data_IF_611794548330
#
_entry.id   IF_611794548330
#
_cell.length_a   1.000
_cell.length_b   1.000
_cell.length_c   1.000
_cell.angle_alpha   90.00
_cell.angle_beta   90.00
_cell.angle_gamma   90.00
#
_symmetry.space_group_name_H-M   'P 1'
#
loop_
_entity.id
_entity.type
_entity.pdbx_description
1 polymer ?
#
# COMPACT_ATOMS: atom_id res chain seq x y z
N UNK A 1 14.07 -13.16 -13.47
CA UNK A 1 14.65 -12.29 -12.65
C UNK A 1 15.23 -11.12 -13.84
N UNK A 2 14.01 -10.46 -14.03
CA UNK A 2 13.99 -8.99 -15.14
C UNK A 2 13.74 -8.21 -14.24
N UNK A 3 14.32 -7.61 -13.68
CA UNK A 3 14.62 -5.91 -13.52
C UNK A 3 14.23 -5.44 -14.65
N UNK A 4 12.73 -5.06 -15.38
CA UNK A 4 13.17 -4.01 -16.18
C UNK A 4 12.65 -2.82 -15.67
N UNK A 5 12.93 -1.95 -16.13
CA UNK A 5 13.68 -0.80 -15.77
C UNK A 5 12.64 0.33 -15.95
N UNK A 6 11.03 0.10 -15.97
CA UNK A 6 10.08 1.34 -16.17
C UNK A 6 8.46 0.96 -15.12
N UNK A 7 8.75 -0.01 -14.77
CA UNK A 7 7.27 -0.41 -13.92
C UNK A 7 7.42 0.59 -12.71
N UNK A 8 6.49 2.06 -12.94
CA UNK A 8 6.43 2.52 -11.86
C UNK A 8 4.91 2.25 -11.01
N UNK A 9 5.15 1.54 -9.81
CA UNK A 9 4.06 0.62 -9.72
C UNK A 9 3.23 1.99 -8.17
N UNK A 10 2.02 2.06 -8.75
CA UNK A 10 1.61 3.31 -7.86
C UNK A 10 0.44 2.38 -6.77
N UNK A 11 0.46 2.80 -5.58
CA UNK A 11 -0.78 1.99 -4.84
C UNK A 11 -1.55 2.50 -4.33
N UNK A 12 -3.03 2.88 -4.85
CA UNK A 12 -4.25 3.29 -3.78
C UNK A 12 -4.96 2.62 -3.13
N UNK A 13 -4.96 3.01 -1.55
CA UNK A 13 -5.80 2.58 -0.61
C UNK A 13 -6.79 3.04 -0.29
N UNK A 14 -8.11 2.42 -0.35
CA UNK A 14 -9.51 2.95 -0.33
C UNK A 14 -10.34 2.42 0.85
N UNK A 15 -10.74 3.23 1.77
CA UNK A 15 -11.52 2.17 3.02
C UNK A 15 -12.74 1.68 2.31
N UNK A 16 -12.96 0.64 2.09
CA UNK A 16 -13.80 -0.27 1.40
C UNK A 16 -14.88 -1.42 2.51
N UNK A 17 -15.91 -1.27 3.41
CA UNK A 17 -15.91 -2.41 4.03
C UNK A 17 -16.44 -3.60 3.35
N UNK A 18 -16.44 -3.60 2.15
CA UNK A 18 -16.67 -4.98 1.30
C UNK A 18 -15.18 -5.44 1.26
N UNK A 19 -14.90 -6.67 1.50
CA UNK A 19 -13.29 -7.33 1.23
C UNK A 19 -13.95 -8.40 -0.05
N UNK A 20 -14.94 -8.40 -0.65
CA UNK A 20 -15.28 -9.18 -2.08
C UNK A 20 -14.40 -8.74 -2.77
N UNK A 21 -13.52 -9.13 -3.17
CA UNK A 21 -12.56 -8.86 -5.37
C UNK A 21 -12.39 -10.52 -5.02
N UNK A 22 -12.56 -10.95 -6.21
CA UNK A 22 -12.98 -12.64 -6.89
C UNK A 22 -11.36 -12.77 -6.76
N UNK A 23 -10.84 -13.80 -7.83
CA UNK A 23 -9.56 -14.55 -7.76
C UNK A 23 -8.81 -13.56 -8.60
N UNK A 24 -7.94 -12.75 -7.87
CA UNK A 24 -7.22 -11.75 -8.51
C UNK A 24 -5.85 -12.49 -8.67
N UNK A 25 -5.10 -13.15 -8.08
CA UNK A 25 -4.30 -14.17 -8.12
C UNK A 25 -4.17 -14.88 -9.76
N UNK A 26 -5.11 -15.67 -10.39
CA UNK A 26 -4.74 -15.29 -11.56
C UNK A 26 -4.40 -14.58 -12.51
N UNK A 27 -4.82 -13.27 -12.21
CA UNK A 27 -5.03 -11.89 -13.30
C UNK A 27 -3.57 -11.36 -12.66
N UNK A 28 -2.79 -11.06 -11.62
CA UNK A 28 -1.85 -11.01 -11.17
C UNK A 28 -0.35 -11.78 -11.64
N UNK A 29 -0.91 -13.04 -11.60
CA UNK A 29 0.46 -14.03 -12.33
C UNK A 29 0.92 -13.76 -14.14
N UNK A 30 -0.42 -13.00 -14.72
CA UNK A 30 -0.51 -13.26 -15.81
C UNK A 30 -0.26 -11.85 -16.36
N UNK A 31 -0.41 -10.41 -15.75
CA UNK A 31 -0.31 -9.13 -16.04
C UNK A 31 0.18 -8.26 -14.82
N UNK A 32 1.08 -7.67 -15.08
CA UNK A 32 1.62 -7.30 -14.09
C UNK A 32 1.24 -4.91 -14.23
N UNK A 33 0.27 -4.52 -13.47
CA UNK A 33 -0.44 -3.61 -13.44
C UNK A 33 0.44 -2.76 -12.65
N UNK A 34 0.34 -1.54 -13.39
CA UNK A 34 1.54 -0.10 -13.21
C UNK A 34 0.76 0.55 -11.93
N UNK A 35 -1.14 0.06 -11.82
CA UNK A 35 -1.77 0.75 -10.68
C UNK A 35 -2.57 0.06 -10.44
N UNK A 36 -2.54 -0.51 -8.51
CA UNK A 36 -3.29 -1.58 -7.94
C UNK A 36 -3.66 -0.28 -7.02
N UNK A 37 -5.32 -0.58 -6.61
CA UNK A 37 -6.27 0.03 -6.23
C UNK A 37 -6.97 -1.27 -4.94
N UNK A 38 -6.77 -1.00 -3.83
CA UNK A 38 -7.44 -2.08 -2.96
C UNK A 38 -7.12 -1.39 -1.36
N UNK A 39 -8.09 -2.46 -0.84
CA UNK A 39 -7.83 -2.51 0.89
C UNK A 39 -6.24 -2.65 1.35
N UNK A 40 -5.58 -2.14 2.54
CA UNK A 40 -4.54 -2.27 3.04
C UNK A 40 -4.49 -3.95 3.51
N UNK A 41 -5.47 -4.30 4.17
CA UNK A 41 -5.61 -5.65 4.52
C UNK A 41 -5.59 -7.27 3.12
N UNK A 42 -6.30 -6.91 2.16
CA UNK A 42 -6.05 -7.44 0.93
C UNK A 42 -4.78 -7.58 0.11
N UNK A 43 -4.24 -6.42 0.05
CA UNK A 43 -2.86 -5.82 -0.63
C UNK A 43 -1.97 -6.69 0.52
N UNK A 44 -2.25 -6.65 1.69
CA UNK A 44 -0.68 -7.09 2.83
C UNK A 44 -0.98 -8.52 2.15
N UNK A 45 -2.05 -9.24 2.09
CA UNK A 45 -2.69 -10.74 1.97
C UNK A 45 -1.46 -10.91 0.53
N UNK A 46 -2.18 -10.46 -0.31
CA UNK A 46 -1.28 -10.32 -1.68
C UNK A 46 0.37 -10.40 -1.79
N UNK A 47 0.85 -9.66 -0.97
CA UNK A 47 2.53 -9.26 -0.71
C UNK A 47 2.69 -11.00 -0.36
N UNK A 48 2.36 -10.91 0.82
CA UNK A 48 2.66 -12.48 1.81
C UNK A 48 2.31 -13.82 0.83
N UNK A 49 1.52 -13.65 0.19
CA UNK A 49 1.40 -14.71 -0.87
C UNK A 49 2.23 -14.86 -1.60
N UNK A 50 3.09 -14.04 -2.53
CA UNK A 50 3.51 -13.58 -3.55
C UNK A 50 3.51 -13.40 -4.83
N UNK A 51 1.72 -13.18 -4.60
CA UNK A 51 1.13 -12.80 -5.68
C UNK A 51 1.23 -11.21 -6.34
N UNK A 52 1.69 -10.60 -5.84
CA UNK A 52 1.77 -9.20 -5.46
C UNK A 52 3.18 -8.70 -5.42
N UNK A 53 3.96 -8.08 -6.88
CA UNK A 53 5.00 -7.49 -6.30
C UNK A 53 5.45 -6.08 -5.88
N UNK A 54 6.09 -5.75 -4.97
CA UNK A 54 6.55 -4.76 -4.55
C UNK A 54 7.41 -3.52 -4.81
N UNK A 55 8.68 -4.59 -5.42
CA UNK A 55 10.30 -4.45 -5.46
C UNK A 55 10.30 -3.39 -6.14
N UNK A 56 9.33 -2.28 -6.89
CA UNK A 56 10.11 -1.36 -7.79
C UNK A 56 8.64 -0.09 -7.40
N UNK A 57 7.87 -0.51 -5.73
CA UNK A 57 6.98 0.52 -5.46
C UNK A 57 7.79 1.83 -5.55
N UNK A 58 6.62 3.03 -5.96
CA UNK A 58 7.21 4.41 -5.40
C UNK A 58 6.48 4.97 -5.08
N UNK A 59 4.80 4.75 -5.35
CA UNK A 59 4.16 6.17 -4.84
C UNK A 59 3.11 5.99 -3.90
N UNK A 60 2.78 5.52 -2.38
CA UNK A 60 1.77 5.26 -1.49
C UNK A 60 0.65 6.49 -1.52
N UNK A 61 -0.67 6.01 -1.96
CA UNK A 61 -1.39 7.30 -1.85
C UNK A 61 -2.68 6.62 -1.02
N UNK A 62 -3.15 7.58 0.13
CA UNK A 62 -4.25 6.62 0.68
C UNK A 62 -5.25 7.67 0.26
N UNK A 63 -6.67 7.02 0.59
CA UNK A 63 -7.94 7.88 0.76
C UNK A 63 -8.44 7.09 1.66
N UNK A 64 -9.40 8.27 2.07
CA UNK A 64 -9.69 8.56 3.47
C UNK A 64 -9.03 8.41 4.56
N UNK A 65 -7.60 8.83 4.39
CA UNK A 65 -7.00 8.35 4.87
C UNK A 65 -6.89 8.78 6.76
N UNK A 66 -7.58 9.48 7.26
CA UNK A 66 -7.90 9.52 8.93
C UNK A 66 -8.56 8.69 9.43
N UNK A 67 -9.59 7.77 8.54
CA UNK A 67 -10.41 6.90 8.94
C UNK A 67 -9.83 5.48 8.79
N UNK A 68 -8.97 5.46 7.54
CA UNK A 68 -8.37 4.25 7.75
C UNK A 68 -6.64 3.77 8.74
N UNK A 69 -6.24 4.97 9.65
CA UNK A 69 -5.11 5.27 10.34
C UNK A 69 -6.05 5.58 11.70
N UNK A 70 -7.42 5.23 12.00
CA UNK A 70 -8.17 5.43 12.96
C UNK A 70 -8.66 3.73 13.48
N UNK A 71 -8.43 3.00 12.22
CA UNK A 71 -9.09 1.68 12.56
C UNK A 71 -7.30 0.93 12.81
N UNK A 72 -7.40 -0.08 13.97
CA UNK A 72 -6.61 -0.93 14.26
C UNK A 72 -5.62 -1.53 13.35
N UNK A 73 -6.63 -2.69 12.86
CA UNK A 73 -6.06 -3.98 11.69
C UNK A 73 -5.89 -3.32 10.45
N UNK A 74 -6.46 -2.38 10.12
CA UNK A 74 -5.94 -1.42 8.48
C UNK A 74 -4.37 -0.42 8.97
N UNK A 75 -4.51 0.41 10.05
CA UNK A 75 -3.31 0.74 10.50
C UNK A 75 -2.21 -0.11 10.58
N UNK A 76 -2.38 -1.29 11.08
CA UNK A 76 -1.21 -2.51 11.28
C UNK A 76 -0.53 -2.87 9.79
N UNK A 77 -1.63 -2.59 9.27
CA UNK A 77 -1.42 -3.56 7.46
C UNK A 77 -0.54 -2.56 6.80
N UNK A 78 -0.75 -1.21 7.27
CA UNK A 78 -0.12 -0.02 6.34
C UNK A 78 1.29 -0.64 6.97
N UNK A 79 1.63 -0.40 8.41
CA UNK A 79 2.68 -0.45 9.13
C UNK A 79 3.65 -1.84 8.00
N UNK A 80 3.06 -3.07 7.92
CA UNK A 80 3.61 -4.14 7.59
C UNK A 80 3.81 -3.86 5.80
N UNK A 81 3.09 -3.24 5.36
CA UNK A 81 3.22 -3.22 3.80
C UNK A 81 4.57 -2.10 3.80
N UNK A 82 4.49 -1.02 4.29
CA UNK A 82 5.81 -0.14 4.66
C UNK A 82 7.39 -1.01 4.99
N UNK A 83 6.93 -2.06 5.62
CA UNK A 83 8.15 -2.97 6.48
C UNK A 83 8.77 -3.54 5.16
N UNK A 84 7.83 -4.47 3.99
CA UNK A 84 8.01 -4.93 3.04
C UNK A 84 8.77 -4.25 2.02
N UNK A 85 8.71 -3.01 2.19
CA UNK A 85 9.31 -1.55 0.96
C UNK A 85 10.64 -1.30 1.15
N UNK A 86 12.09 -1.72 0.42
CA UNK A 86 13.13 -1.41 0.73
C UNK A 86 13.02 -0.41 0.37
N UNK A 87 13.23 0.22 -0.21
CA UNK A 87 13.46 1.79 -1.04
C UNK A 87 12.46 3.01 -0.16
N UNK A 88 12.93 4.67 -0.28
CA UNK A 88 11.95 5.36 0.29
C UNK A 88 11.01 5.21 -0.07
N UNK A 89 9.46 5.77 -0.63
CA UNK A 89 8.66 6.05 -1.46
C UNK A 89 8.19 7.46 -1.01
N UNK A 90 6.86 7.74 -2.32
CA UNK A 90 6.55 9.27 -1.83
C UNK A 90 4.80 8.80 -1.63
N UNK A 91 4.76 9.42 -0.40
CA UNK A 91 3.50 9.58 0.17
C UNK A 91 2.74 10.66 -0.52
N UNK A 92 1.20 10.46 -0.59
CA UNK A 92 0.59 11.14 -1.60
C UNK A 92 -0.90 10.97 0.03
N UNK A 93 -1.57 12.28 0.22
CA UNK A 93 -2.88 11.92 0.47
C UNK A 93 -3.76 12.67 -0.30
N UNK A 94 -5.15 12.84 -0.29
CA UNK A 94 -6.01 13.49 -1.47
C UNK A 94 -7.10 13.67 -0.54
N UNK A 95 -7.38 13.50 1.06
CA UNK A 95 -7.76 14.52 1.73
C UNK A 95 -6.86 15.44 2.36
N UNK A 96 -7.69 16.26 3.75
CA UNK A 96 -7.20 16.93 4.51
C UNK A 96 -7.13 15.94 5.62
N UNK A 97 -5.88 15.75 5.83
CA UNK A 97 -4.94 15.18 7.18
C UNK A 97 -5.10 15.67 8.20
N UNK A 98 -5.65 15.19 9.84
CA UNK A 98 -5.35 15.94 10.93
C UNK A 98 -3.85 15.70 11.59
N UNK A 99 -3.65 16.69 12.09
CA UNK A 99 -1.87 16.97 12.92
C UNK A 99 -1.77 15.16 13.51
N UNK A 100 -2.58 14.91 13.95
CA UNK A 100 -2.37 13.44 14.83
C UNK A 100 -1.90 12.34 13.61
N UNK A 101 -2.77 12.20 12.84
CA UNK A 101 -2.41 10.98 11.56
C UNK A 101 -0.97 11.55 10.27
N UNK A 102 -1.17 12.78 10.35
CA UNK A 102 -0.38 13.04 9.86
C UNK A 102 1.63 12.90 10.70
N UNK A 103 1.34 12.86 11.98
CA UNK A 103 2.37 12.55 13.00
C UNK A 103 2.54 11.05 12.41
N UNK A 104 1.85 9.89 12.81
CA UNK A 104 1.65 9.24 13.01
C UNK A 104 2.36 8.36 11.37
N UNK A 105 1.93 9.01 10.35
CA UNK A 105 2.52 7.98 8.73
C UNK A 105 4.14 8.83 9.15
N UNK A 106 4.23 10.04 9.72
CA UNK A 106 5.81 10.66 10.01
C UNK A 106 6.68 9.66 10.58
N UNK A 107 6.28 8.96 11.38
CA UNK A 107 6.80 8.00 12.25
C UNK A 107 7.11 6.83 11.82
N UNK A 108 6.17 6.37 11.04
CA UNK A 108 6.07 5.09 10.78
C UNK A 108 7.11 5.28 9.30
N UNK A 109 7.33 6.18 8.42
CA UNK A 109 8.00 6.63 7.47
C UNK A 109 9.19 6.82 7.60
N UNK A 110 9.67 7.56 8.74
CA UNK A 110 10.96 7.45 9.68
C UNK A 110 11.75 5.77 10.02
N UNK A 111 10.52 5.69 10.98
CA UNK A 111 11.42 4.24 11.10
C UNK A 111 11.54 3.09 10.24
N UNK A 112 10.61 3.15 9.21
CA UNK A 112 11.07 2.64 8.12
C UNK A 112 12.54 2.70 7.23
N UNK A 113 12.89 3.80 7.24
CA UNK A 113 14.20 4.22 6.17
C UNK A 113 14.72 4.97 7.16
N UNK A 114 14.54 5.23 8.03
CA UNK A 114 15.99 5.86 8.61
C UNK A 114 16.30 4.69 9.77
#
# INVERSE_FOLDING_TARGET
RTDNPSKIVSYLFSWCPSSILGPLEGFLENNCPHIVVGTPIRILDLIQSNSLNIGNFRHFVLDECDRLMGNSEMHDSVVKIFNFTSKPMQFLSFDVLNQKTKKKLQAIYKKTYN
#
